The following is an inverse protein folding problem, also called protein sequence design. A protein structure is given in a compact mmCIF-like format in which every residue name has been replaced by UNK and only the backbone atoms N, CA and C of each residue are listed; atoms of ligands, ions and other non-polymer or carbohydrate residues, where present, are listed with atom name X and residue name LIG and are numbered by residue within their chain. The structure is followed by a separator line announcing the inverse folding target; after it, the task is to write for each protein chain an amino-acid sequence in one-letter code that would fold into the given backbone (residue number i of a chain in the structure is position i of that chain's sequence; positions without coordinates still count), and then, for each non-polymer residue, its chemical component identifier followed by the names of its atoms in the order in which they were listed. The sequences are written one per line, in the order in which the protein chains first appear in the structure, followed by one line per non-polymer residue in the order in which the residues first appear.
data_IF_719915962515
#
_entry.id   IF_719915962515
#
_cell.length_a   1.000
_cell.length_b   1.000
_cell.length_c   1.000
_cell.angle_alpha   90.00
_cell.angle_beta   90.00
_cell.angle_gamma   90.00
#
_symmetry.space_group_name_H-M   'P 1'
#
loop_
_entity.id
_entity.type
_entity.pdbx_description
1 polymer ?
#
# COMPACT_ATOMS: atom_id res chain seq x y z
N UNK A 1 7.54 14.80 -15.29
CA UNK A 1 9.03 14.89 -13.62
C UNK A 1 8.48 14.78 -12.47
N UNK A 2 9.39 14.41 -11.79
CA UNK A 2 8.81 14.56 -9.92
C UNK A 2 9.92 14.76 -9.03
N UNK A 3 10.75 15.86 -9.49
CA UNK A 3 11.47 16.52 -8.85
C UNK A 3 11.32 16.74 -7.29
N UNK A 4 12.76 16.35 -6.50
CA UNK A 4 12.72 16.74 -4.90
C UNK A 4 12.89 17.88 -4.97
N UNK A 5 11.86 18.11 -3.83
CA UNK A 5 11.98 19.52 -3.47
C UNK A 5 13.06 20.31 -2.27
N UNK A 6 13.59 20.81 -2.44
CA UNK A 6 14.52 21.21 -1.08
C UNK A 6 14.08 20.91 0.33
N UNK A 7 14.72 20.70 1.50
CA UNK A 7 14.25 20.48 2.67
C UNK A 7 13.22 19.50 2.76
N UNK A 8 12.64 18.38 1.93
CA UNK A 8 11.44 17.78 1.98
C UNK A 8 11.88 16.59 1.78
N UNK A 9 11.56 15.09 2.49
CA UNK A 9 11.80 13.83 2.64
C UNK A 9 10.62 13.32 2.03
N UNK A 10 10.72 12.35 1.60
CA UNK A 10 9.83 11.13 0.70
C UNK A 10 9.69 9.76 1.66
N UNK A 11 9.69 9.50 3.07
CA UNK A 11 9.76 8.28 3.61
C UNK A 11 8.67 8.01 3.63
N UNK A 12 8.22 6.56 4.19
CA UNK A 12 7.33 5.74 4.41
C UNK A 12 6.43 6.91 5.36
N UNK A 13 5.18 7.08 5.13
CA UNK A 13 3.87 7.99 5.38
C UNK A 13 2.97 7.00 5.19
N UNK A 14 1.84 7.32 5.94
CA UNK A 14 0.49 6.45 6.24
C UNK A 14 0.18 4.96 6.14
N UNK A 15 -1.22 4.41 5.91
CA UNK A 15 -1.07 3.13 5.99
C UNK A 15 -0.35 2.23 5.21
N UNK A 16 0.13 2.49 4.15
CA UNK A 16 0.88 1.35 3.24
C UNK A 16 1.87 2.17 2.82
N UNK A 17 2.58 3.02 3.71
CA UNK A 17 4.04 3.48 3.97
C UNK A 17 4.55 4.19 2.27
N UNK A 18 3.50 5.16 2.12
CA UNK A 18 3.87 5.83 0.68
C UNK A 18 5.44 6.53 0.57
N UNK A 19 6.23 5.99 0.16
CA UNK A 19 7.67 6.65 -0.09
C UNK A 19 8.06 6.78 -2.09
N UNK A 20 8.65 7.51 -1.98
CA UNK A 20 9.49 8.56 -3.05
C UNK A 20 8.74 9.22 -3.36
N UNK A 21 9.56 10.64 -3.73
CA UNK A 21 9.20 11.30 -4.49
C UNK A 21 8.22 11.53 -5.67
N UNK A 22 8.15 10.33 -6.66
CA UNK A 22 7.70 10.26 -7.28
C UNK A 22 6.09 9.29 -7.45
N UNK A 23 6.06 8.75 -6.31
CA UNK A 23 4.33 8.03 -5.84
C UNK A 23 3.94 9.52 -5.30
N UNK A 24 4.64 10.40 -4.54
CA UNK A 24 3.82 10.86 -3.64
C UNK A 24 3.61 12.21 -4.61
N UNK A 25 4.27 12.44 -5.47
CA UNK A 25 3.77 13.90 -6.62
C UNK A 25 2.68 12.65 -7.45
N UNK A 26 2.77 11.69 -7.71
CA UNK A 26 1.53 10.94 -8.26
C UNK A 26 0.43 10.55 -7.76
N UNK A 27 0.54 10.32 -6.25
CA UNK A 27 -0.69 10.55 -5.49
C UNK A 27 -1.29 11.84 -5.27
N UNK A 28 -0.22 12.65 -5.31
CA UNK A 28 -0.92 13.99 -4.98
C UNK A 28 -1.76 14.71 -6.48
N UNK A 29 -1.21 13.94 -7.29
CA UNK A 29 -1.84 14.80 -8.84
C UNK A 29 -3.46 14.06 -8.60
N UNK A 30 -3.65 13.15 -8.30
CA UNK A 30 -4.80 11.83 -8.23
C UNK A 30 -5.89 12.38 -7.64
N UNK A 31 -5.21 12.80 -6.24
CA UNK A 31 -5.78 13.42 -4.77
C UNK A 31 -6.57 14.24 -4.87
N UNK A 32 -5.91 15.14 -5.39
CA UNK A 32 -5.81 16.71 -5.19
C UNK A 32 -4.89 17.61 -4.03
N UNK A 33 -3.95 16.92 -3.36
CA UNK A 33 -2.80 17.48 -2.82
C UNK A 33 -0.92 18.04 -3.30
N UNK A 34 -0.76 18.98 -2.71
CA UNK A 34 0.59 18.70 -3.23
C UNK A 34 1.45 17.90 -2.75
N UNK A 35 2.37 16.22 -3.16
CA UNK A 35 2.97 15.69 -2.45
C UNK A 35 4.36 15.93 -2.94
N UNK A 36 4.59 16.69 -3.41
CA UNK A 36 6.17 17.50 -3.67
C UNK A 36 6.51 18.29 -2.79
N UNK A 37 5.93 19.27 -2.69
CA UNK A 37 6.25 20.31 -1.40
C UNK A 37 5.54 19.96 0.00
N UNK A 38 4.47 19.34 0.10
CA UNK A 38 4.18 19.24 1.50
C UNK A 38 3.84 17.54 1.46
N UNK A 39 4.57 16.76 1.60
CA UNK A 39 4.49 15.13 1.43
C UNK A 39 4.24 14.98 3.40
N UNK A 40 4.80 16.33 4.11
CA UNK A 40 4.17 15.81 5.47
C UNK A 40 2.75 15.62 5.83
N UNK A 41 1.53 16.03 4.69
CA UNK A 41 0.29 15.89 4.84
C UNK A 41 -0.07 14.58 4.75
N UNK A 42 0.54 13.60 4.05
CA UNK A 42 -0.18 12.28 4.26
C UNK A 42 0.35 11.20 5.52
N UNK A 43 1.38 12.14 6.88
CA UNK A 43 1.56 12.14 7.67
C UNK A 43 0.78 13.01 9.35
N UNK A 44 0.02 13.99 8.43
CA UNK A 44 -0.93 15.06 9.27
C UNK A 44 -2.26 14.87 8.97
N UNK A 45 -2.49 15.24 8.28
CA UNK A 45 -4.26 14.59 7.85
C UNK A 45 -4.98 13.38 7.71
N UNK A 46 -5.64 13.03 7.94
CA UNK A 46 -5.84 11.26 7.92
C UNK A 46 -6.94 10.95 6.94
N UNK A 47 -7.37 11.89 6.70
CA UNK A 47 -8.71 11.57 5.10
C UNK A 47 -7.41 11.68 4.31
N UNK A 48 -6.30 12.61 3.98
CA UNK A 48 -4.88 12.70 2.97
C UNK A 48 -4.28 11.32 2.78
N UNK A 49 -3.90 10.83 4.14
CA UNK A 49 -3.04 9.26 5.02
C UNK A 49 -3.80 7.91 4.13
N UNK A 50 -5.58 7.89 4.21
CA UNK A 50 -6.34 6.59 3.95
C UNK A 50 -6.09 6.99 2.45
N UNK A 51 -6.39 8.54 1.57
CA UNK A 51 -7.00 8.57 0.44
C UNK A 51 -5.59 8.04 -0.31
N UNK A 52 -4.28 8.31 0.39
CA UNK A 52 -3.02 7.65 -0.33
C UNK A 52 -3.06 6.16 -0.67
N UNK A 53 -3.28 5.87 0.99
CA UNK A 53 -3.36 4.24 0.33
C UNK A 53 -4.07 3.72 -0.28
N UNK A 54 -5.46 3.95 -0.24
CA UNK A 54 -6.28 3.44 -1.36
C UNK A 54 -6.06 3.54 -2.63
N UNK A 55 -5.46 5.33 -3.13
CA UNK A 55 -5.28 5.02 -4.34
C UNK A 55 -4.06 4.13 -4.97
N UNK A 56 -2.81 3.64 -3.81
CA UNK A 56 -2.06 3.41 -4.09
C UNK A 56 -2.65 1.61 -4.45
N UNK A 57 -4.00 0.91 -3.46
CA UNK A 57 -4.23 -0.24 -3.81
C UNK A 57 -5.34 -0.21 -5.24
N UNK A 58 -5.75 0.61 -5.50
CA UNK A 58 -6.89 0.66 -6.73
C UNK A 58 -5.96 1.45 -7.96
N UNK A 59 -5.01 2.27 -8.01
CA UNK A 59 -4.08 2.85 -8.91
C UNK A 59 -3.09 2.37 -9.21
N UNK A 60 -2.02 2.43 -8.17
CA UNK A 60 -0.94 2.59 -7.97
C UNK A 60 0.05 1.08 -7.84
N UNK A 61 -0.50 0.44 -7.87
CA UNK A 61 -0.80 -1.44 -7.42
C UNK A 61 -1.61 -2.34 -8.20
N UNK A 62 -1.46 -3.84 -8.47
CA UNK A 62 -2.23 -4.61 -8.53
C UNK A 62 -3.24 -5.26 -7.89
N UNK A 63 -3.06 -4.65 -6.57
CA UNK A 63 -4.00 -5.21 -5.14
C UNK A 63 -5.07 -5.32 -5.12
N UNK A 64 -6.13 -4.44 -5.95
CA UNK A 64 -7.29 -4.35 -5.62
C UNK A 64 -8.10 -5.71 -7.07
N UNK A 65 -6.87 -5.55 -7.69
CA UNK A 65 -6.94 -6.33 -9.26
C UNK A 65 -6.85 -7.94 -8.84
N UNK A 66 -5.65 -8.33 -7.86
CA UNK A 66 -5.08 -9.89 -7.07
C UNK A 66 -6.51 -10.24 -6.54
N UNK A 67 -6.65 -9.51 -5.85
CA UNK A 67 -8.07 -10.00 -4.78
C UNK A 67 -9.63 -10.23 -5.14
N UNK A 68 -9.80 -9.13 -6.29
CA UNK A 68 -11.41 -9.12 -7.07
C UNK A 68 -11.42 -10.22 -7.63
N UNK A 69 -9.99 -10.89 -8.56
CA UNK A 69 -9.87 -11.56 -9.78
C UNK A 69 -9.44 -13.15 -9.50
N UNK A 70 -9.85 -13.49 -8.25
CA UNK A 70 -9.30 -14.87 -7.86
C UNK A 70 -7.67 -15.02 -7.37
N UNK A 71 -6.56 -14.06 -7.28
CA UNK A 71 -5.26 -14.02 -7.18
C UNK A 71 -4.85 -14.69 -5.79
N UNK A 72 -6.10 -13.86 -4.91
CA UNK A 72 -5.95 -14.09 -3.16
C UNK A 72 -4.94 -13.24 -2.74
N UNK A 73 -5.07 -13.11 -1.31
CA UNK A 73 -4.59 -12.49 -0.89
C UNK A 73 -2.46 -11.89 -0.87
N UNK A 74 -2.32 -13.11 -1.42
CA UNK A 74 -0.93 -13.29 -1.20
C UNK A 74 -0.69 -12.80 -2.88
N UNK A 75 -1.70 -12.58 -3.73
CA UNK A 75 -1.58 -11.73 -4.69
C UNK A 75 -1.24 -10.33 -4.60
N UNK A 76 -2.05 -9.67 -3.01
CA UNK A 76 -1.92 -8.24 -2.62
C UNK A 76 -0.75 -8.40 -2.54
N UNK A 77 -0.08 -9.15 -1.19
CA UNK A 77 1.25 -9.05 -0.99
C UNK A 77 2.95 -8.91 -1.81
N UNK A 78 2.30 -9.71 -2.99
CA UNK A 78 3.15 -9.61 -4.12
C UNK A 78 3.24 -7.82 -4.86
N UNK A 79 2.19 -7.63 -5.16
CA UNK A 79 1.87 -6.15 -5.57
C UNK A 79 2.20 -4.98 -4.59
N UNK A 80 2.64 -5.44 -3.27
CA UNK A 80 2.78 -4.49 -2.35
C UNK A 80 4.48 -4.63 -2.44
N UNK A 81 4.98 -5.89 -1.96
CA UNK A 81 6.40 -6.37 -1.83
C UNK A 81 6.63 -7.48 -2.93
N UNK A 82 7.03 -7.67 -4.09
CA UNK A 82 7.63 -8.71 -4.26
C UNK A 82 8.57 -9.38 -3.52
N UNK A 83 9.35 -8.54 -3.33
CA UNK A 83 10.79 -9.34 -2.70
C UNK A 83 10.16 -10.19 -1.46
N UNK A 84 9.30 -9.96 -0.86
CA UNK A 84 8.84 -11.03 0.47
C UNK A 84 8.62 -11.74 -0.09
N UNK A 85 8.10 -12.81 -1.01
CA UNK A 85 7.69 -13.77 -1.94
C UNK A 85 8.20 -14.68 -2.29
N UNK A 86 8.37 -15.94 -1.94
CA UNK A 86 9.23 -16.98 -2.88
C UNK A 86 10.15 -17.16 -1.90
N UNK A 87 9.84 -17.10 -0.59
CA UNK A 87 10.74 -17.43 1.04
C UNK A 87 11.85 -15.88 1.09
N UNK A 88 11.53 -15.00 0.03
CA UNK A 88 12.56 -13.65 0.28
C UNK A 88 12.75 -13.52 1.74
N UNK A 89 11.35 -12.98 2.35
CA UNK A 89 10.81 -12.56 3.83
C UNK A 89 9.99 -13.27 4.23
N UNK A 90 9.81 -14.87 4.91
CA UNK A 90 8.72 -15.55 4.81
C UNK A 90 7.96 -14.88 6.37
N UNK A 91 9.05 -14.15 7.38
CA UNK A 91 8.65 -13.67 8.28
C UNK A 91 7.75 -12.60 8.43
N UNK A 92 7.85 -11.62 7.19
CA UNK A 92 6.77 -10.57 7.01
C UNK A 92 5.64 -10.82 6.17
N UNK A 93 5.69 -12.17 5.26
CA UNK A 93 4.52 -12.63 4.68
C UNK A 93 3.56 -13.39 5.87
N UNK A 94 4.30 -14.08 6.83
CA UNK A 94 3.34 -14.12 7.60
C UNK A 94 2.60 -13.58 9.01
N UNK A 95 3.46 -12.27 8.66
CA UNK A 95 2.92 -11.25 9.81
C UNK A 95 1.52 -10.70 9.05
N UNK A 96 1.80 -10.44 7.49
CA UNK A 96 0.46 -9.80 6.91
C UNK A 96 -0.61 -10.67 7.05
N UNK A 97 -0.24 -12.02 6.44
CA UNK A 97 -1.31 -13.29 6.84
C UNK A 97 -1.77 -13.18 7.84
N UNK A 98 -1.12 -13.58 8.75
CA UNK A 98 -2.26 -13.40 10.61
C UNK A 98 -2.75 -12.01 10.52
N UNK A 99 -2.56 -10.86 10.00
CA UNK A 99 -3.48 -9.99 10.21
C UNK A 99 -4.59 -9.92 8.92
N UNK A 100 -4.57 -10.29 7.77
CA UNK A 100 -5.37 -10.98 6.85
C UNK A 100 -6.87 -11.74 7.74
N UNK A 101 -5.87 -12.75 8.11
CA UNK A 101 -7.21 -13.80 8.86
C UNK A 101 -7.44 -13.12 9.92
N UNK A 102 -6.78 -12.28 10.51
CA UNK A 102 -7.89 -12.15 11.84
C UNK A 102 -9.09 -11.15 11.83
N UNK A 103 -8.24 -9.88 10.41
CA UNK A 103 -9.92 -9.48 9.98
C UNK A 103 -10.73 -10.18 9.12
N UNK A 104 -10.37 -11.09 8.39
CA UNK A 104 -11.63 -12.01 7.73
C UNK A 104 -12.34 -12.91 8.95
N UNK A 105 -11.67 -13.05 10.12
CA UNK A 105 -12.72 -13.87 11.35
C UNK A 105 -13.88 -12.66 11.91
N UNK A 106 -13.09 -11.42 11.79
CA UNK A 106 -13.79 -10.19 12.44
C UNK A 106 -15.21 -9.81 11.77
N UNK A 107 -14.76 -9.94 10.39
CA UNK A 107 -16.08 -9.73 9.35
C UNK A 107 -16.66 -10.90 8.97
N UNK A 108 -16.37 -12.12 9.55
CA UNK A 108 -17.24 -13.46 9.49
C UNK A 108 -16.98 -13.87 8.02
N UNK A 109 -16.42 -13.55 7.25
CA UNK A 109 -15.99 -13.76 5.90
C UNK A 109 -14.73 -15.04 5.69
N UNK A 110 -14.71 -15.87 4.49
CA UNK A 110 -13.49 -16.81 4.74
C UNK A 110 -12.57 -16.25 4.09
N UNK A 111 -10.78 -16.50 4.23
CA UNK A 111 -10.35 -15.73 4.16
C UNK A 111 -9.76 -16.07 2.57
N UNK A 112 -10.36 -17.26 1.91
CA UNK A 112 -10.19 -17.96 0.51
C UNK A 112 -8.79 -18.56 0.55
N UNK A 113 -8.40 -19.18 -0.58
CA UNK A 113 -7.23 -19.90 -0.97
C UNK A 113 -5.97 -18.72 -1.70
N UNK A 114 -4.83 -18.78 -1.53
CA UNK A 114 -3.79 -18.45 -2.18
C UNK A 114 -3.66 -17.08 -0.94
N UNK A 115 -3.29 -17.51 0.39
CA UNK A 115 -3.37 -16.23 1.02
C UNK A 115 -2.23 -15.98 1.54
N UNK A 116 -1.07 -17.11 1.21
CA UNK A 116 0.59 -16.48 1.26
C UNK A 116 0.79 -16.45 -0.53
N UNK A 117 2.32 -15.55 -0.37
CA UNK A 117 3.41 -15.66 -1.15
C UNK A 117 4.84 -16.33 -0.19
#
# INVERSE_FOLDING_TARGET
MWPCTSGKSYHGRGPLQLSWNYNYGAAGKSIGFDGLNNPEKVGQDSTISFKTAVWFWMKNSNCHSAITSGQGFGGTIKAINSMECNGGNSGEVSSRVNYYKKICSQLGVDPGANVSC
#
